data_IF_934538167107
#
_entry.id   IF_934538167107
#
_cell.length_a   1.000
_cell.length_b   1.000
_cell.length_c   1.000
_cell.angle_alpha   90.00
_cell.angle_beta   90.00
_cell.angle_gamma   90.00
#
_symmetry.space_group_name_H-M   'P 1'
#
loop_
_entity.id
_entity.type
_entity.pdbx_description
1 polymer ?
#
# COMPACT_ATOMS: atom_id res chain seq x y z
N UNK A 1 -51.74 -33.01 -19.48
CA UNK A 1 -51.28 -32.71 -18.18
C UNK A 1 -49.80 -32.74 -18.25
N UNK A 2 -49.18 -30.98 -18.60
CA UNK A 2 -47.83 -31.03 -19.03
C UNK A 2 -47.12 -30.37 -17.31
N UNK A 3 -45.79 -31.19 -18.31
CA UNK A 3 -44.70 -31.00 -17.54
C UNK A 3 -43.98 -30.99 -16.13
N UNK A 4 -43.68 -32.16 -15.22
CA UNK A 4 -42.89 -32.29 -14.35
C UNK A 4 -41.39 -32.94 -14.96
N UNK A 5 -41.02 -33.23 -16.10
CA UNK A 5 -39.82 -33.58 -16.39
C UNK A 5 -38.92 -32.25 -17.02
N UNK A 6 -39.26 -31.10 -17.29
CA UNK A 6 -38.70 -30.12 -17.53
C UNK A 6 -38.63 -29.10 -16.35
N UNK A 7 -39.22 -28.95 -15.14
CA UNK A 7 -38.96 -28.63 -13.99
C UNK A 7 -37.44 -29.28 -13.15
N UNK A 8 -37.57 -30.61 -13.65
CA UNK A 8 -36.46 -31.56 -12.83
C UNK A 8 -35.06 -31.20 -13.44
N UNK A 9 -35.27 -31.47 -14.67
CA UNK A 9 -33.63 -30.99 -15.56
C UNK A 9 -33.23 -29.71 -15.41
N UNK A 10 -34.31 -28.27 -15.29
CA UNK A 10 -33.62 -26.76 -14.85
C UNK A 10 -33.08 -26.53 -13.62
N UNK A 11 -33.54 -27.37 -12.73
CA UNK A 11 -33.21 -27.43 -11.12
C UNK A 11 -31.89 -28.20 -11.00
N UNK A 12 -31.71 -29.02 -11.73
CA UNK A 12 -30.43 -29.97 -11.65
C UNK A 12 -28.63 -29.03 -12.68
N UNK A 13 -29.40 -27.97 -13.18
CA UNK A 13 -28.82 -27.35 -14.11
C UNK A 13 -28.22 -25.89 -13.15
N UNK A 14 -28.90 -25.84 -12.26
CA UNK A 14 -28.54 -24.71 -10.73
C UNK A 14 -27.79 -24.73 -10.11
N UNK A 15 -27.23 -26.05 -9.74
CA UNK A 15 -26.32 -26.13 -8.59
C UNK A 15 -25.34 -26.95 -8.72
N UNK A 16 -24.26 -26.41 -9.76
CA UNK A 16 -23.11 -26.70 -10.28
C UNK A 16 -22.13 -25.93 -8.72
N UNK A 17 -20.84 -26.63 -8.65
CA UNK A 17 -20.24 -26.30 -7.30
C UNK A 17 -19.75 -25.25 -7.13
N UNK A 18 -20.43 -23.94 -7.48
CA UNK A 18 -20.07 -22.16 -7.32
C UNK A 18 -19.52 -22.20 -6.42
N UNK A 19 -19.66 -22.77 -5.17
CA UNK A 19 -18.94 -22.81 -3.51
C UNK A 19 -17.40 -22.55 -3.49
N UNK A 20 -16.59 -23.76 -4.23
CA UNK A 20 -14.99 -23.17 -4.70
C UNK A 20 -14.94 -22.32 -5.27
N UNK A 21 -15.53 -21.82 -6.01
CA UNK A 21 -15.10 -20.84 -6.81
C UNK A 21 -15.29 -19.70 -6.60
N UNK A 22 -16.53 -19.31 -6.08
CA UNK A 22 -16.89 -18.02 -5.09
C UNK A 22 -16.07 -17.76 -4.25
N UNK A 23 -15.53 -19.13 -2.99
CA UNK A 23 -14.68 -18.83 -2.38
C UNK A 23 -13.42 -18.60 -2.20
N UNK A 24 -13.01 -19.17 -3.47
CA UNK A 24 -11.80 -18.74 -4.45
C UNK A 24 -11.72 -17.16 -4.87
N UNK A 25 -12.81 -16.61 -5.41
CA UNK A 25 -12.50 -15.06 -5.82
C UNK A 25 -12.59 -14.72 -4.66
N UNK A 26 -13.63 -14.69 -3.17
CA UNK A 26 -13.03 -13.69 -2.37
C UNK A 26 -11.93 -14.05 -1.58
N UNK A 27 -11.27 -15.25 -1.45
CA UNK A 27 -9.95 -15.07 -0.65
C UNK A 27 -9.27 -14.25 -1.60
N UNK A 28 -9.08 -14.31 -3.33
CA UNK A 28 -8.52 -13.48 -4.14
C UNK A 28 -8.53 -11.63 -3.80
N UNK A 29 -10.18 -11.58 -4.09
CA UNK A 29 -10.72 -10.21 -3.28
C UNK A 29 -9.97 -9.66 -2.02
N UNK A 30 -10.00 -10.60 -1.07
CA UNK A 30 -9.30 -10.18 0.19
C UNK A 30 -7.76 -10.17 0.05
N UNK A 31 -7.11 -10.85 -0.28
CA UNK A 31 -5.82 -11.42 -0.23
C UNK A 31 -4.99 -9.62 -1.14
N UNK A 32 -5.77 -9.59 -2.51
CA UNK A 32 -5.67 -7.88 -3.37
C UNK A 32 -6.00 -6.84 -2.03
N UNK A 33 -7.17 -6.64 -1.68
CA UNK A 33 -7.38 -5.77 -0.77
C UNK A 33 -6.35 -5.66 0.70
N UNK A 34 -5.95 -6.81 0.85
CA UNK A 34 -4.51 -6.47 2.30
C UNK A 34 -3.26 -6.12 1.63
N UNK A 35 -3.04 -6.82 0.37
CA UNK A 35 -1.79 -6.17 -0.50
C UNK A 35 -1.80 -4.52 -0.54
N UNK A 36 -3.38 -4.09 -1.04
CA UNK A 36 -3.10 -2.41 -1.50
C UNK A 36 -3.51 -2.19 -0.04
N UNK A 37 -3.56 -2.45 1.32
CA UNK A 37 -3.79 -1.52 2.60
C UNK A 37 -3.04 -1.04 3.27
N UNK A 38 -1.45 -1.79 2.54
CA UNK A 38 -0.21 -1.55 3.00
C UNK A 38 0.51 -0.75 2.72
N UNK A 39 -0.12 -0.01 0.94
CA UNK A 39 0.86 0.91 0.27
C UNK A 39 0.76 2.61 0.79
N UNK A 40 0.08 2.77 1.69
CA UNK A 40 -0.08 4.48 2.26
C UNK A 40 1.44 4.55 3.21
N UNK A 41 2.24 3.67 2.97
CA UNK A 41 3.72 4.07 3.55
C UNK A 41 4.94 4.44 3.13
N UNK A 42 4.83 4.13 1.64
CA UNK A 42 5.87 4.21 0.82
C UNK A 42 6.08 6.08 -0.17
N UNK A 43 5.34 6.55 0.02
CA UNK A 43 5.19 7.61 -0.80
C UNK A 43 5.39 9.12 0.39
N UNK A 44 6.33 9.54 0.86
CA UNK A 44 6.62 10.47 1.31
C UNK A 44 8.13 11.00 2.09
N UNK A 45 8.96 11.39 0.81
CA UNK A 45 10.00 11.75 1.53
C UNK A 45 10.16 12.74 2.05
N UNK A 46 9.53 13.03 2.96
CA UNK A 46 9.30 14.20 3.54
C UNK A 46 8.84 13.59 5.06
N UNK A 47 9.48 14.07 5.75
CA UNK A 47 9.31 13.77 7.68
C UNK A 47 8.84 15.27 8.24
N UNK A 48 8.20 14.71 9.52
CA UNK A 48 7.64 15.86 10.32
C UNK A 48 7.82 15.44 11.71
N UNK A 49 8.65 16.58 12.46
CA UNK A 49 8.34 16.20 13.96
C UNK A 49 8.05 18.07 14.43
N UNK A 50 6.71 17.75 15.47
CA UNK A 50 6.23 18.80 15.81
C UNK A 50 6.20 19.99 14.67
N UNK A 51 6.63 21.40 14.28
CA UNK A 51 6.53 21.77 13.62
C UNK A 51 7.81 22.18 12.46
N UNK A 52 8.66 21.46 12.34
CA UNK A 52 10.08 21.06 11.56
C UNK A 52 9.31 20.05 10.14
N UNK A 53 9.62 20.23 9.51
CA UNK A 53 9.55 19.49 8.07
C UNK A 53 10.60 19.69 7.37
N UNK A 54 11.04 18.47 7.04
CA UNK A 54 12.40 17.99 6.38
C UNK A 54 12.10 17.04 5.00
N UNK A 55 12.02 17.77 3.68
CA UNK A 55 11.94 17.55 2.91
C UNK A 55 12.84 16.94 1.85
N UNK A 56 12.79 15.57 1.34
CA UNK A 56 13.42 14.84 -0.13
C UNK A 56 14.82 14.57 0.38
N UNK A 57 15.51 14.29 2.06
CA UNK A 57 16.96 13.45 2.26
C UNK A 57 17.39 12.70 0.89
N UNK A 58 18.56 13.13 0.45
CA UNK A 58 19.33 12.07 -0.49
C UNK A 58 20.55 12.49 0.09
N UNK A 59 21.46 11.54 -0.80
CA UNK A 59 22.91 11.91 -0.73
C UNK A 59 23.36 11.10 -2.16
N UNK A 60 24.58 11.70 -2.74
CA UNK A 60 25.45 11.11 -3.73
C UNK A 60 25.78 9.80 -3.14
N UNK A 61 25.86 8.66 -4.06
CA UNK A 61 26.71 7.80 -3.92
C UNK A 61 28.31 8.24 -4.28
N UNK A 62 28.85 7.15 -2.79
CA UNK A 62 30.45 7.78 -2.73
C UNK A 62 31.28 6.74 -3.42
N UNK A 63 32.15 7.59 -3.64
CA UNK A 63 33.79 6.45 -4.35
C UNK A 63 34.39 5.40 -3.58
N UNK A 64 34.21 4.45 -4.17
CA UNK A 64 35.16 3.10 -3.71
C UNK A 64 36.20 3.29 -2.78
N UNK A 65 35.99 3.28 -1.37
CA UNK A 65 37.01 3.57 -0.14
C UNK A 65 37.32 5.38 0.12
N UNK A 66 35.92 5.80 -0.08
CA UNK A 66 35.61 7.00 0.60
C UNK A 66 35.22 6.98 1.58
N UNK A 67 35.60 7.26 3.00
CA UNK A 67 35.17 7.34 4.55
C UNK A 67 33.52 8.22 5.09
N UNK A 68 34.22 9.65 4.37
CA UNK A 68 32.80 10.74 4.20
C UNK A 68 31.55 10.85 3.29
N UNK A 69 30.83 11.26 3.23
CA UNK A 69 29.95 11.84 2.06
C UNK A 69 28.80 12.92 2.67
N UNK A 70 28.35 13.84 1.82
CA UNK A 70 27.79 14.72 1.92
C UNK A 70 26.19 14.29 1.91
N UNK A 71 25.53 15.14 2.54
CA UNK A 71 23.60 14.79 2.67
C UNK A 71 23.25 15.79 2.13
N UNK A 72 21.88 15.90 1.79
CA UNK A 72 21.39 17.13 1.05
C UNK A 72 19.82 17.11 1.60
N UNK A 73 19.29 18.17 1.99
CA UNK A 73 17.90 18.02 2.53
C UNK A 73 17.57 19.59 3.09
N UNK A 74 15.83 19.91 2.59
CA UNK A 74 15.61 21.25 2.99
C UNK A 74 14.85 20.46 4.63
N UNK A 75 15.10 21.87 5.57
CA UNK A 75 14.34 21.56 6.82
C UNK A 75 13.17 23.53 6.58
N UNK A 76 12.43 23.26 6.80
CA UNK A 76 11.25 24.01 6.99
C UNK A 76 10.90 24.43 8.46
N UNK A 77 10.91 24.95 8.93
CA UNK A 77 10.29 25.55 10.93
C UNK A 77 9.44 26.18 10.11
N UNK A 78 7.93 25.90 10.57
CA UNK A 78 6.59 26.30 10.34
C UNK A 78 6.15 26.57 11.39
N UNK A 79 7.06 26.65 12.77
CA UNK A 79 6.77 27.08 14.31
C UNK A 79 7.20 28.23 14.65
N UNK A 80 6.79 28.99 15.27
CA UNK A 80 7.06 30.49 15.97
C UNK A 80 8.42 30.93 16.67
N UNK A 81 9.13 30.07 17.02
CA UNK A 81 10.26 29.74 17.58
C UNK A 81 11.76 29.67 16.92
N UNK A 82 12.91 30.41 16.86
CA UNK A 82 14.08 30.07 15.93
C UNK A 82 14.49 28.08 16.39
N UNK A 83 15.07 27.65 15.53
CA UNK A 83 15.11 26.18 15.64
C UNK A 83 16.91 26.13 15.24
N UNK A 84 17.63 24.80 15.78
CA UNK A 84 18.59 24.67 15.30
C UNK A 84 19.05 23.50 14.75
N UNK A 85 19.83 23.17 13.93
CA UNK A 85 20.08 21.42 13.53
C UNK A 85 21.44 21.22 14.22
N UNK A 86 21.47 20.65 14.81
CA UNK A 86 22.67 20.21 15.56
C UNK A 86 23.80 18.69 15.16
N UNK A 87 24.69 18.88 15.24
CA UNK A 87 26.12 18.07 15.03
C UNK A 87 25.74 16.71 15.77
#
# INVERSE_FOLDING_TARGET
>A
MFNLLSKAQAFALRSAPTFHLQQRVELAVLALLLLFACVPAAIAHEFKVGDLEIEHPWSRATPAGAKVAGGYFTIINKGSSPDRLLA
#
